data_IF_420578886603
#
_entry.id   IF_420578886603
#
_cell.length_a   1.000
_cell.length_b   1.000
_cell.length_c   1.000
_cell.angle_alpha   90.00
_cell.angle_beta   90.00
_cell.angle_gamma   90.00
#
_symmetry.space_group_name_H-M   'P 1'
#
loop_
_entity.id
_entity.type
_entity.pdbx_description
1 polymer ?
#
# COMPACT_ATOMS: atom_id res chain seq x y z
N UNK A 1 12.23 -15.76 -21.63
CA UNK A 1 11.07 -15.77 -20.99
C UNK A 1 10.95 -15.46 -19.27
N UNK A 2 11.89 -15.54 -18.63
CA UNK A 2 12.13 -15.08 -17.29
C UNK A 2 12.15 -13.87 -17.01
N UNK A 3 12.44 -12.95 -17.69
CA UNK A 3 12.98 -11.33 -17.64
C UNK A 3 11.54 -10.77 -17.26
N UNK A 4 10.40 -10.93 -18.24
CA UNK A 4 9.03 -9.96 -17.63
C UNK A 4 8.55 -9.97 -16.50
N UNK A 5 8.41 -11.16 -16.42
CA UNK A 5 7.58 -11.69 -14.83
C UNK A 5 8.73 -10.75 -13.88
N UNK A 6 9.74 -10.94 -13.06
CA UNK A 6 10.26 -10.12 -12.29
C UNK A 6 10.03 -8.34 -12.78
N UNK A 7 9.75 -7.91 -13.31
CA UNK A 7 9.32 -6.26 -13.72
C UNK A 7 8.41 -5.97 -13.21
N UNK A 8 7.17 -6.93 -13.48
CA UNK A 8 6.17 -6.81 -12.62
C UNK A 8 5.60 -6.80 -11.32
N UNK A 9 6.34 -7.51 -10.66
CA UNK A 9 6.58 -7.46 -9.14
C UNK A 9 7.31 -7.01 -8.27
N UNK A 10 8.48 -6.21 -8.97
CA UNK A 10 9.65 -5.76 -8.54
C UNK A 10 9.50 -4.20 -7.85
N UNK A 11 9.14 -3.60 -6.93
CA UNK A 11 9.11 -2.40 -6.07
C UNK A 11 10.10 -1.76 -6.79
N UNK A 12 9.59 -0.46 -6.81
CA UNK A 12 10.87 0.73 -7.15
C UNK A 12 11.37 0.78 -5.90
N UNK A 13 10.51 0.92 -4.95
CA UNK A 13 11.14 0.95 -3.01
C UNK A 13 10.93 0.13 -2.13
N UNK A 14 11.68 -0.65 -1.69
CA UNK A 14 11.39 -1.08 -0.10
C UNK A 14 11.57 -0.08 0.44
N UNK A 15 10.87 0.03 1.74
CA UNK A 15 11.23 0.79 2.92
C UNK A 15 11.86 0.50 3.86
N UNK A 16 11.48 -0.64 4.17
CA UNK A 16 12.28 -1.36 5.73
C UNK A 16 11.37 -1.29 6.51
N UNK A 17 10.66 -0.44 6.92
CA UNK A 17 9.53 -0.25 7.89
C UNK A 17 8.20 0.07 7.53
N UNK A 18 7.30 0.46 8.72
CA UNK A 18 5.81 0.98 8.13
C UNK A 18 5.65 2.35 7.50
N UNK A 19 4.16 2.20 6.53
CA UNK A 19 3.94 3.43 6.06
C UNK A 19 4.43 5.03 6.56
N UNK A 20 4.29 4.96 8.18
CA UNK A 20 4.62 6.24 8.68
C UNK A 20 6.52 6.53 8.64
N UNK A 21 7.30 5.24 7.81
CA UNK A 21 8.64 6.35 7.17
C UNK A 21 8.59 6.77 5.66
N UNK A 22 7.54 6.94 5.66
CA UNK A 22 7.11 7.48 3.79
C UNK A 22 7.05 9.17 4.49
N UNK A 23 7.88 9.94 4.32
CA UNK A 23 8.26 11.01 4.33
C UNK A 23 7.90 12.06 3.51
N UNK A 24 7.76 13.52 3.64
CA UNK A 24 7.49 14.31 2.76
C UNK A 24 8.83 14.88 1.68
N UNK A 25 10.18 14.23 2.09
CA UNK A 25 10.89 14.40 1.41
C UNK A 25 11.36 13.87 0.65
N UNK A 26 10.94 12.03 1.50
CA UNK A 26 11.45 10.75 0.25
C UNK A 26 10.40 11.29 -1.17
N UNK A 27 9.46 11.66 -0.68
CA UNK A 27 8.42 12.26 -1.80
C UNK A 27 9.28 13.37 -3.30
N UNK A 28 9.56 13.89 -2.48
CA UNK A 28 10.57 15.35 -3.18
C UNK A 28 11.56 14.01 -3.50
N UNK A 29 12.50 13.67 -3.68
CA UNK A 29 13.82 12.73 -3.82
C UNK A 29 13.38 12.39 -4.84
N UNK A 30 12.04 11.51 -5.37
CA UNK A 30 11.72 10.68 -6.31
C UNK A 30 10.66 11.42 -7.08
N UNK A 31 10.64 12.78 -7.58
CA UNK A 31 9.65 13.46 -7.73
C UNK A 31 8.41 13.12 -7.59
N UNK A 32 7.68 12.89 -6.73
CA UNK A 32 6.12 12.24 -6.59
C UNK A 32 5.31 13.22 -5.86
N UNK A 33 4.15 13.22 -6.65
CA UNK A 33 3.46 14.27 -6.56
C UNK A 33 1.78 13.99 -6.22
N UNK A 34 2.22 12.60 -5.98
CA UNK A 34 0.49 11.53 -5.63
C UNK A 34 0.83 10.84 -5.01
N UNK A 35 0.07 9.88 -4.17
CA UNK A 35 -0.29 8.95 -3.70
C UNK A 35 -1.39 8.63 -3.04
N UNK A 36 -1.77 7.05 -4.18
CA UNK A 36 -2.54 5.77 -4.20
C UNK A 36 -2.30 5.42 -2.58
N UNK A 37 -2.98 4.95 -1.64
CA UNK A 37 -2.38 4.34 -0.27
C UNK A 37 -3.76 3.48 -0.16
N UNK A 38 -2.98 1.98 -0.09
CA UNK A 38 -3.51 0.67 0.52
C UNK A 38 -3.98 1.16 1.87
N UNK A 39 -4.74 0.10 2.10
CA UNK A 39 -5.75 1.12 3.67
C UNK A 39 -4.87 -0.03 4.92
N UNK A 40 -6.02 -1.27 4.60
CA UNK A 40 -6.21 -2.21 5.52
C UNK A 40 -4.12 -3.12 5.60
N UNK A 41 -3.97 -3.41 6.62
CA UNK A 41 -2.39 -3.87 6.56
C UNK A 41 -0.98 -2.84 5.91
N UNK A 42 -1.86 -1.89 5.52
CA UNK A 42 -0.74 -0.75 5.38
C UNK A 42 -0.81 0.47 5.90
N UNK A 43 -1.97 1.36 6.27
CA UNK A 43 -2.49 2.88 6.96
C UNK A 43 -3.11 2.33 8.19
N UNK A 44 -3.86 1.35 8.41
CA UNK A 44 -4.30 0.78 10.07
C UNK A 44 -4.11 -0.61 9.59
N UNK A 45 -4.10 -1.64 11.16
CA UNK A 45 -4.23 -2.90 11.40
C UNK A 45 -6.51 -2.78 11.09
N UNK A 46 -6.22 -4.15 10.19
CA UNK A 46 -7.22 -4.37 9.58
C UNK A 46 -8.63 -4.75 10.87
N UNK A 47 -8.67 -4.54 12.28
CA UNK A 47 -9.05 -4.52 13.40
C UNK A 47 -9.44 -3.31 14.14
N UNK A 48 -8.52 -2.26 13.88
CA UNK A 48 -8.29 -0.89 14.81
C UNK A 48 -8.78 -0.11 14.65
N UNK A 49 -9.30 0.93 15.60
CA UNK A 49 -9.99 2.16 15.59
C UNK A 49 -9.31 3.28 14.72
N UNK A 50 -10.05 3.65 13.81
CA UNK A 50 -9.51 5.03 13.00
C UNK A 50 -9.06 6.27 13.37
N UNK A 51 -9.16 6.39 14.53
CA UNK A 51 -8.71 7.41 15.44
C UNK A 51 -7.39 7.96 15.73
N UNK A 52 -6.25 7.82 15.11
CA UNK A 52 -5.19 7.83 15.51
C UNK A 52 -4.54 9.11 15.13
N UNK A 53 -3.91 9.85 16.06
CA UNK A 53 -3.35 10.90 15.98
C UNK A 53 -1.61 11.02 15.30
N UNK A 54 -1.50 10.03 15.60
CA UNK A 54 -0.02 10.17 14.50
C UNK A 54 -0.34 9.41 13.22
N UNK A 55 -1.18 9.06 13.01
CA UNK A 55 -1.65 8.89 11.84
C UNK A 55 -2.61 10.55 11.11
N UNK A 56 -3.00 11.00 11.68
CA UNK A 56 -3.34 11.97 11.05
C UNK A 56 -2.51 12.89 11.25
N UNK A 57 -2.05 13.35 11.98
CA UNK A 57 -0.33 14.29 11.87
C UNK A 57 0.45 13.85 10.67
N UNK A 58 0.76 12.32 11.00
CA UNK A 58 1.59 12.09 9.41
C UNK A 58 0.81 12.33 7.91
N UNK A 59 -0.34 11.88 7.94
CA UNK A 59 -1.04 12.15 6.66
C UNK A 59 -0.84 13.74 6.57
N UNK A 60 -1.37 14.08 8.00
CA UNK A 60 -0.88 16.23 6.95
C UNK A 60 -0.04 16.30 6.36
N UNK A 61 1.58 16.46 6.93
CA UNK A 61 2.70 16.01 6.25
C UNK A 61 3.26 15.52 5.09
N UNK A 62 2.21 14.52 4.84
CA UNK A 62 2.14 13.87 3.06
C UNK A 62 1.04 14.84 2.40
N UNK A 63 0.29 14.98 2.63
CA UNK A 63 -0.78 16.23 2.16
C UNK A 63 -0.34 17.34 1.73
N UNK A 64 0.73 18.14 2.84
CA UNK A 64 1.28 19.39 2.62
C UNK A 64 2.20 19.64 0.88
N UNK A 65 2.42 18.06 0.46
CA UNK A 65 3.41 18.27 -0.22
C UNK A 65 2.77 17.27 -1.52
N UNK A 66 1.55 16.62 -1.60
CA UNK A 66 1.29 15.39 -2.51
C UNK A 66 -0.11 15.33 -2.27
N UNK A 67 -1.09 15.05 -3.71
CA UNK A 67 -2.24 14.59 -3.61
C UNK A 67 -2.37 13.06 -3.21
N UNK A 68 -3.67 13.11 -2.17
CA UNK A 68 -3.35 11.60 -1.13
C UNK A 68 -5.07 10.64 -2.00
N UNK A 69 -5.23 9.51 -2.17
CA UNK A 69 -5.82 8.70 -2.56
C UNK A 69 -6.21 7.42 -1.28
N UNK A 70 -6.72 7.18 -1.03
CA UNK A 70 -7.21 5.97 -0.49
C UNK A 70 -7.86 4.61 -1.49
N UNK A 71 -7.21 3.38 -2.10
CA UNK A 71 -7.52 2.49 -2.48
C UNK A 71 -7.62 1.48 -2.21
N UNK A 72 -8.88 0.41 -1.26
CA UNK A 72 -8.50 -0.56 -0.67
C UNK A 72 -9.46 -1.77 -1.47
N UNK A 73 -8.94 -2.50 -1.70
CA UNK A 73 -9.41 -4.17 -1.62
C UNK A 73 -10.93 -4.76 -0.65
N UNK A 74 -10.65 -4.01 0.09
CA UNK A 74 -11.79 -4.25 1.13
C UNK A 74 -13.10 -3.77 1.01
N UNK A 75 -14.28 -4.98 0.95
CA UNK A 75 -15.50 -4.35 0.47
C UNK A 75 -16.66 -3.53 1.58
N UNK A 76 -16.27 -3.63 2.96
CA UNK A 76 -16.37 -2.83 3.83
C UNK A 76 -16.59 -1.57 3.83
N UNK A 77 -17.52 -0.98 2.79
CA UNK A 77 -16.89 0.61 2.41
C UNK A 77 -17.10 1.91 3.42
N UNK A 78 -18.40 0.88 4.70
CA UNK A 78 -18.25 2.07 5.62
C UNK A 78 -16.75 2.44 6.75
N UNK A 79 -16.06 1.25 6.88
CA UNK A 79 -14.78 1.32 7.19
C UNK A 79 -14.05 2.38 6.68
N UNK A 80 -13.58 1.99 5.63
CA UNK A 80 -12.86 3.18 4.50
C UNK A 80 -13.09 4.76 4.14
N UNK A 81 -14.65 4.53 3.97
CA UNK A 81 -15.09 5.39 4.52
C UNK A 81 -14.99 6.61 5.88
N UNK A 82 -15.13 6.09 6.90
CA UNK A 82 -14.67 6.64 8.53
C UNK A 82 -13.09 6.86 8.47
N UNK A 83 -12.31 6.02 7.70
CA UNK A 83 -10.67 6.40 7.88
C UNK A 83 -10.70 7.67 6.77
N UNK A 84 -10.75 7.57 5.25
CA UNK A 84 -11.01 8.35 4.68
C UNK A 84 -11.54 9.57 4.96
N UNK A 85 -12.61 9.89 5.75
CA UNK A 85 -12.90 11.34 6.52
C UNK A 85 -12.57 11.94 7.28
N UNK A 86 -11.90 10.93 8.50
CA UNK A 86 -11.11 11.18 9.57
C UNK A 86 -9.78 11.88 9.02
N UNK A 87 -9.21 11.66 7.90
CA UNK A 87 -8.17 11.95 7.15
C UNK A 87 -8.50 12.73 6.06
N UNK A 88 -9.38 13.25 6.11
CA UNK A 88 -9.89 14.39 4.84
C UNK A 88 -9.35 13.80 3.57
N UNK A 89 -9.75 12.47 3.08
CA UNK A 89 -9.19 12.33 1.71
C UNK A 89 -10.11 11.49 0.46
N UNK A 90 -10.43 11.93 -0.47
CA UNK A 90 -11.09 11.01 -1.57
C UNK A 90 -10.75 9.08 -1.61
N UNK A 91 -11.50 8.80 -1.84
CA UNK A 91 -11.23 7.14 -1.18
C UNK A 91 -12.32 5.95 -2.52
N UNK A 92 -11.44 5.02 -2.54
CA UNK A 92 -12.38 4.00 -3.55
C UNK A 92 -12.32 2.53 -3.00
N UNK A 93 -13.25 1.91 -2.56
CA UNK A 93 -13.25 1.02 -1.84
C UNK A 93 -13.66 -0.30 -3.02
N UNK A 94 -13.49 -1.90 -2.77
CA UNK A 94 -13.57 -2.70 -3.15
C UNK A 94 -13.11 -2.85 -4.83
N UNK A 95 -11.46 -2.29 -4.94
CA UNK A 95 -10.31 -2.23 -6.02
C UNK A 95 -10.76 -3.35 -6.38
N UNK A 96 -10.60 -4.50 -6.13
CA UNK A 96 -10.34 -5.89 -7.05
C UNK A 96 -8.64 -6.02 -6.89
N UNK A 97 -7.75 -5.63 -6.97
CA UNK A 97 -6.40 -5.22 -6.81
C UNK A 97 -5.60 -6.54 -7.24
N UNK A 98 -5.04 -7.31 -8.15
CA UNK A 98 -4.77 -6.44 -8.93
C UNK A 98 -5.07 -5.88 -10.18
N UNK A 99 -6.59 -6.00 -10.55
CA UNK A 99 -6.92 -4.96 -11.11
C UNK A 99 -6.58 -3.63 -11.24
N UNK A 100 -6.32 -2.82 -12.46
CA UNK A 100 -6.39 -1.66 -12.29
C UNK A 100 -7.33 -0.62 -12.26
N UNK A 101 -8.56 -0.92 -12.59
CA UNK A 101 -9.44 -0.15 -12.81
C UNK A 101 -9.41 1.19 -11.67
N UNK A 102 -9.80 0.78 -10.35
CA UNK A 102 -9.56 2.02 -9.36
C UNK A 102 -8.53 3.01 -9.39
N UNK A 103 -7.19 2.34 -9.46
CA UNK A 103 -5.98 3.05 -9.20
C UNK A 103 -6.29 3.92 -10.75
N UNK A 104 -6.33 3.53 -11.90
CA UNK A 104 -6.71 4.53 -13.17
C UNK A 104 -7.46 5.32 -12.63
N UNK A 105 -8.53 5.38 -12.34
CA UNK A 105 -10.29 6.59 -11.89
C UNK A 105 -9.30 7.14 -10.80
N UNK A 106 -8.46 7.31 -9.76
CA UNK A 106 -8.03 7.44 -8.92
C UNK A 106 -6.67 8.81 -9.35
N UNK A 107 -5.45 7.85 -10.53
CA UNK A 107 -4.44 8.60 -11.17
C UNK A 107 -5.28 9.47 -11.84
N UNK A 108 -6.19 9.26 -12.91
CA UNK A 108 -7.18 10.38 -14.02
C UNK A 108 -7.73 11.49 -12.89
N UNK A 109 -7.60 11.18 -11.25
CA UNK A 109 -8.34 12.59 -10.77
C UNK A 109 -7.34 12.96 -10.25
N UNK A 110 -6.85 12.64 -9.91
CA UNK A 110 -5.31 12.98 -9.74
C UNK A 110 -4.77 14.13 -10.45
N UNK A 111 -5.01 14.15 -12.15
CA UNK A 111 -4.53 14.43 -13.09
C UNK A 111 -2.75 14.71 -12.84
N UNK A 112 -2.53 13.84 -13.07
CA UNK A 112 -1.14 13.51 -12.97
C UNK A 112 -0.42 12.78 -14.00
N UNK A 113 1.20 12.46 -14.13
CA UNK A 113 1.54 11.37 -14.82
C UNK A 113 2.17 10.79 -14.14
N UNK A 114 2.07 9.31 -14.64
CA UNK A 114 1.69 8.28 -13.35
C UNK A 114 3.39 7.77 -12.64
N UNK A 115 4.04 8.75 -13.67
CA UNK A 115 5.73 8.02 -13.00
C UNK A 115 5.89 8.96 -12.05
N UNK A 116 4.85 10.33 -11.32
CA UNK A 116 5.00 11.14 -10.05
C UNK A 116 3.69 10.73 -9.39
N UNK A 117 3.23 9.36 -9.25
CA UNK A 117 1.99 9.11 -8.57
C UNK A 117 2.72 7.61 -7.80
N UNK A 118 2.73 7.24 -6.50
CA UNK A 118 3.28 6.27 -5.97
C UNK A 118 1.85 5.53 -5.86
N UNK A 119 2.03 4.36 -5.68
CA UNK A 119 1.35 3.22 -5.41
C UNK A 119 1.79 2.72 -3.68
N UNK A 120 1.09 2.88 -2.53
CA UNK A 120 1.82 2.40 -1.71
C UNK A 120 1.31 1.25 -0.78
N UNK A 121 1.56 0.28 -0.40
CA UNK A 121 1.05 -0.95 -0.09
C UNK A 121 2.30 -2.10 0.20
N UNK A 122 1.65 -2.97 1.34
CA UNK A 122 2.43 -4.11 2.10
C UNK A 122 2.32 -5.72 1.12
N UNK A 123 1.57 -5.65 -0.17
CA UNK A 123 1.65 -6.88 -0.75
C UNK A 123 2.05 -6.76 -2.50
N UNK A 124 2.61 -7.15 -2.63
CA UNK A 124 3.50 -7.38 -4.15
C UNK A 124 2.73 -7.76 -4.92
N UNK A 125 1.50 -9.05 -4.79
CA UNK A 125 0.42 -9.48 -5.88
C UNK A 125 -0.26 -8.80 -6.15
N UNK A 126 -0.60 -7.83 -5.45
CA UNK A 126 -1.53 -6.76 -5.48
C UNK A 126 -1.29 -5.17 -5.55
N UNK A 127 -0.57 -4.91 -4.74
CA UNK A 127 0.16 -3.54 -4.71
C UNK A 127 0.83 -2.70 -5.98
N UNK A 128 1.84 -3.67 -5.44
CA UNK A 128 2.90 -3.25 -6.31
C UNK A 128 2.47 -4.17 -7.62
N UNK A 129 2.42 -5.01 -8.01
CA UNK A 129 1.71 -5.77 -9.38
C UNK A 129 0.58 -4.34 -10.18
N UNK A 130 -0.43 -4.24 -9.40
CA UNK A 130 -1.45 -3.19 -9.73
C UNK A 130 -0.72 -1.84 -10.37
N UNK A 131 0.50 -1.03 -9.48
CA UNK A 131 1.22 -0.04 -9.49
C UNK A 131 1.82 -0.15 -11.07
N UNK A 132 2.56 -1.38 -10.93
CA UNK A 132 3.65 -1.23 -12.05
C UNK A 132 3.34 -1.44 -13.22
N UNK A 133 1.48 -2.56 -13.19
CA UNK A 133 0.84 -2.26 -14.67
C UNK A 133 0.11 -1.16 -15.13
N UNK A 134 0.47 0.12 -14.09
CA UNK A 134 -0.06 1.39 -14.98
C UNK A 134 1.29 2.20 -14.72
N UNK A 135 2.04 1.98 -15.03
CA UNK A 135 3.50 3.15 -14.74
C UNK A 135 3.37 3.63 -13.46
N UNK A 136 3.02 3.43 -12.36
CA UNK A 136 3.55 4.35 -11.13
C UNK A 136 4.42 3.70 -10.51
N UNK A 137 5.18 4.39 -9.49
CA UNK A 137 6.05 4.48 -8.86
C UNK A 137 5.53 3.61 -7.52
N UNK A 138 6.08 2.46 -7.05
CA UNK A 138 5.42 1.36 -6.36
C UNK A 138 6.44 1.06 -4.76
N UNK A 139 5.82 1.43 -3.99
CA UNK A 139 6.93 1.47 -2.61
C UNK A 139 6.21 0.62 -1.71
N UNK A 140 6.86 -0.41 -0.68
CA UNK A 140 6.52 -1.58 -0.68
C UNK A 140 6.44 -1.04 0.59
N UNK A 141 5.87 -1.44 1.77
CA UNK A 141 6.12 -0.99 3.00
C UNK A 141 5.65 -2.64 3.96
N UNK A 142 6.21 -2.34 5.06
CA UNK A 142 6.18 -3.62 6.15
C UNK A 142 4.60 -3.47 6.70
N UNK A 143 3.43 -4.47 6.67
CA UNK A 143 2.21 -4.86 7.43
C UNK A 143 2.37 -4.06 8.34
N UNK A 144 1.26 -3.22 8.90
CA UNK A 144 1.00 -2.71 10.07
C UNK A 144 0.55 -4.17 11.13
N UNK A 145 1.68 -3.96 12.50
CA UNK A 145 1.45 -4.90 12.99
C UNK A 145 -0.29 -5.46 13.58
N UNK A 146 -0.96 -6.61 13.19
CA UNK A 146 -1.80 -6.80 13.21
C UNK A 146 -1.64 -7.68 15.01
N UNK A 147 -2.25 -7.17 15.75
CA UNK A 147 -2.54 -7.86 17.17
C UNK A 147 -2.72 -9.03 17.05
N UNK A 148 -4.02 -9.51 16.50
CA UNK A 148 -4.45 -11.08 15.45
C UNK A 148 -4.02 -11.83 14.20
N UNK A 149 -3.10 -12.94 14.61
CA UNK A 149 -2.66 -13.85 13.47
C UNK A 149 -3.87 -14.33 12.80
N UNK A 150 -4.79 -14.51 12.80
CA UNK A 150 -5.93 -15.66 12.26
C UNK A 150 -6.99 -15.37 10.99
N UNK A 151 -5.97 -15.01 9.86
CA UNK A 151 -6.27 -15.45 8.70
C UNK A 151 -6.17 -16.36 7.90
N UNK A 152 -6.73 -17.41 7.49
CA UNK A 152 -6.11 -18.51 6.81
C UNK A 152 -6.17 -18.59 5.58
N UNK A 153 -7.01 -17.84 4.17
CA UNK A 153 -6.57 -17.78 3.01
C UNK A 153 -5.36 -16.72 2.52
N UNK A 154 -5.74 -16.23 3.19
CA UNK A 154 -4.73 -14.94 2.73
C UNK A 154 -2.67 -15.37 3.35
N UNK A 155 -2.68 -16.17 4.23
CA UNK A 155 -1.58 -16.83 4.70
C UNK A 155 -0.69 -17.73 3.66
N UNK A 156 -1.45 -18.33 2.14
CA UNK A 156 -0.71 -19.03 1.28
C UNK A 156 -0.40 -18.32 0.48
N UNK A 157 -0.45 -17.42 0.10
CA UNK A 157 -0.37 -16.42 -1.13
C UNK A 157 0.49 -15.29 -0.70
N UNK A 158 0.13 -14.97 0.80
CA UNK A 158 1.57 -14.15 1.60
C UNK A 158 2.75 -14.77 1.68
N UNK A 159 2.68 -16.20 1.70
CA UNK A 159 3.72 -16.58 2.01
C UNK A 159 4.96 -16.86 1.04
N UNK A 160 3.66 -17.34 -0.18
CA UNK A 160 4.24 -17.09 -1.73
C UNK A 160 5.15 -16.19 -2.20
N UNK A 161 4.40 -15.03 -1.61
CA UNK A 161 4.82 -13.39 -1.71
C UNK A 161 6.06 -13.48 -1.03
N UNK A 162 6.14 -13.45 0.21
CA UNK A 162 7.34 -14.17 1.28
C UNK A 162 8.33 -14.77 0.45
N UNK A 163 8.21 -15.41 0.10
CA UNK A 163 9.02 -16.63 -0.43
C UNK A 163 9.64 -15.90 -1.70
N UNK A 164 9.33 -15.10 -2.63
CA UNK A 164 9.65 -14.39 -3.59
C UNK A 164 10.08 -13.62 -3.31
N UNK A 165 9.73 -12.76 -2.16
CA UNK A 165 10.48 -11.42 -1.73
C UNK A 165 12.42 -11.81 -1.27
N UNK A 166 12.17 -13.08 -0.46
CA UNK A 166 13.48 -13.63 0.22
C UNK A 166 13.99 -14.30 -1.00
N UNK A 167 13.77 -14.62 -2.41
CA UNK A 167 14.25 -15.24 -3.48
C UNK A 167 14.95 -14.02 -4.30
N UNK A 168 14.42 -12.78 -4.45
CA UNK A 168 14.94 -11.39 -4.98
C UNK A 168 15.98 -10.61 -3.50
N UNK A 169 16.54 -11.24 -2.57
CA UNK A 169 17.21 -10.86 -1.85
C UNK A 169 16.43 -9.95 -0.90
N UNK A 170 15.17 -9.45 -0.98
CA UNK A 170 14.55 -8.24 -0.03
C UNK A 170 14.33 -8.77 1.23
N UNK A 171 14.27 -8.63 2.42
CA UNK A 171 14.29 -9.07 3.63
C UNK A 171 13.02 -7.61 3.93
N UNK A 172 11.91 -8.26 4.05
CA UNK A 172 10.53 -7.50 5.21
C UNK A 172 11.05 -7.93 6.70
N UNK A 173 10.75 -6.87 7.64
CA UNK A 173 10.84 -7.10 9.02
C UNK A 173 9.99 -8.19 8.84
N UNK A 174 9.94 -9.69 9.13
CA UNK A 174 9.13 -10.63 8.97
C UNK A 174 7.80 -10.61 10.26
N UNK A 175 6.75 -10.56 10.02
CA UNK A 175 5.43 -10.93 10.87
C UNK A 175 6.30 -12.23 11.35
N UNK A 176 5.77 -12.62 12.54
CA UNK A 176 5.92 -13.77 13.83
C UNK A 176 5.29 -14.42 13.10
N UNK A 177 6.25 -15.54 13.38
CA UNK A 177 6.30 -17.42 12.67
C UNK A 177 4.51 -17.28 13.67
N UNK A 178 3.41 -17.72 12.35
CA UNK A 178 2.14 -18.46 13.41
C UNK A 178 2.04 -18.89 14.17
N UNK A 179 1.97 -18.30 15.25
CA UNK A 179 1.54 -19.65 16.87
C UNK A 179 1.24 -20.59 16.25
N UNK A 180 2.01 -22.02 16.52
CA UNK A 180 1.58 -23.22 16.38
C UNK A 180 0.97 -23.70 17.23
N UNK A 181 -0.55 -24.40 16.87
CA UNK A 181 -1.74 -24.64 18.03
C UNK A 181 -1.55 -25.73 19.20
#
# INVERSE_FOLDING_TARGET
MAMVWSSLVQPNLVLGGSVFDLSPDLLHRHNLKGVILDVDDTLVPLRQVESDPDLIAWMTGIKAVGKVWLVSNNVNGSRIKRIANALEVPYLTSAGKPSRRKLKQALEAMDLPPEQVAMVGDRLLTDVLAGNRLGLFTILVDPMPNLDQDQPRFSLLRTLEVALLRAMGISLSAPPPPSQP
#
